data_IF_849275049224
#
_entry.id   IF_849275049224
#
_cell.length_a   1.000
_cell.length_b   1.000
_cell.length_c   1.000
_cell.angle_alpha   90.00
_cell.angle_beta   90.00
_cell.angle_gamma   90.00
#
_symmetry.space_group_name_H-M   'P 1'
#
loop_
_entity.id
_entity.type
_entity.pdbx_description
1 polymer ?
#
# COMPACT_ATOMS: atom_id res chain seq x y z
N UNK A 1 -8.10 -51.43 64.34
CA UNK A 1 -8.80 -50.51 63.39
C UNK A 1 -8.36 -49.38 62.35
N UNK A 2 -8.17 -49.82 61.33
CA UNK A 2 -7.16 -49.55 60.38
C UNK A 2 -8.06 -48.53 59.58
N UNK A 3 -7.97 -46.85 59.04
CA UNK A 3 -8.45 -46.15 58.53
C UNK A 3 -8.07 -46.38 56.80
N UNK A 4 -8.99 -46.26 56.09
CA UNK A 4 -8.78 -46.93 54.46
C UNK A 4 -7.76 -45.57 54.14
N UNK A 5 -7.35 -46.19 53.17
CA UNK A 5 -5.89 -45.39 52.18
C UNK A 5 -6.85 -44.49 50.96
N UNK A 6 -7.04 -43.29 50.78
CA UNK A 6 -8.15 -42.55 50.09
C UNK A 6 -6.75 -42.30 48.86
N UNK A 7 -6.74 -43.29 48.01
CA UNK A 7 -5.53 -42.45 46.62
C UNK A 7 -6.59 -41.87 45.81
N UNK A 8 -6.63 -40.18 46.00
CA UNK A 8 -6.97 -39.45 44.41
C UNK A 8 -5.77 -39.68 43.10
N UNK A 9 -6.56 -40.84 42.35
CA UNK A 9 -6.35 -40.73 40.63
C UNK A 9 -6.42 -38.98 40.41
N UNK A 10 -5.57 -38.37 40.31
CA UNK A 10 -5.43 -37.38 39.44
C UNK A 10 -5.50 -37.44 37.67
N UNK A 11 -7.03 -37.15 37.52
CA UNK A 11 -7.17 -37.83 35.80
C UNK A 11 -6.35 -36.54 35.18
N UNK A 12 -5.42 -36.64 34.20
CA UNK A 12 -4.21 -35.52 33.43
C UNK A 12 -5.68 -36.15 32.26
N UNK A 13 -6.48 -34.52 31.97
CA UNK A 13 -7.12 -34.67 31.02
C UNK A 13 -6.35 -34.09 29.87
N UNK A 14 -6.32 -35.17 28.31
CA UNK A 14 -5.42 -34.94 27.36
C UNK A 14 -5.33 -33.39 27.03
N UNK A 15 -4.21 -32.53 27.12
CA UNK A 15 -4.01 -30.93 26.47
C UNK A 15 -4.64 -31.43 24.79
N UNK A 16 -5.80 -30.09 24.40
CA UNK A 16 -5.96 -29.91 23.20
C UNK A 16 -4.69 -29.44 22.46
N UNK A 17 -4.68 -30.22 21.29
CA UNK A 17 -3.33 -29.85 20.26
C UNK A 17 -3.59 -28.42 20.30
N UNK A 18 -2.51 -27.58 20.57
CA UNK A 18 -2.57 -26.13 20.06
C UNK A 18 -3.04 -26.32 18.48
N UNK A 19 -3.74 -25.63 17.72
CA UNK A 19 -3.94 -25.59 16.70
C UNK A 19 -3.15 -24.61 16.08
N UNK A 20 -1.91 -25.17 14.99
CA UNK A 20 -1.01 -24.20 14.37
C UNK A 20 -1.97 -23.27 13.64
N UNK A 21 -0.87 -22.08 14.20
CA UNK A 21 -1.18 -20.71 13.69
C UNK A 21 -1.04 -20.78 11.96
N UNK A 22 -2.30 -20.02 11.36
CA UNK A 22 -1.82 -20.33 9.80
C UNK A 22 -0.92 -19.58 9.40
N UNK A 23 -0.21 -20.31 7.91
CA UNK A 23 0.97 -19.48 7.45
C UNK A 23 0.68 -18.97 6.17
N UNK A 24 1.67 -17.98 6.71
CA UNK A 24 1.16 -16.66 5.38
C UNK A 24 2.10 -16.89 4.21
N UNK A 25 1.41 -17.39 2.80
CA UNK A 25 2.13 -17.64 1.69
C UNK A 25 2.22 -15.83 0.86
N UNK A 26 3.47 -15.84 0.22
CA UNK A 26 3.58 -14.31 -0.37
C UNK A 26 4.15 -14.96 -1.63
N UNK A 27 3.43 -14.32 -2.85
CA UNK A 27 4.15 -13.53 -3.96
C UNK A 27 4.12 -12.31 -4.30
N UNK A 28 4.81 -12.15 -4.79
CA UNK A 28 4.95 -10.49 -5.46
C UNK A 28 6.06 -10.05 -6.66
N UNK A 29 5.63 -9.16 -7.33
CA UNK A 29 6.05 -8.51 -8.72
C UNK A 29 6.32 -7.26 -8.49
N UNK A 30 7.20 -6.84 -9.12
CA UNK A 30 7.46 -5.13 -9.18
C UNK A 30 7.72 -4.82 -10.67
N UNK A 31 7.72 -4.30 -11.45
CA UNK A 31 8.09 -4.04 -12.83
C UNK A 31 8.23 -2.45 -12.85
N UNK A 32 8.97 -1.36 -13.58
CA UNK A 32 9.02 -0.37 -13.61
C UNK A 32 8.50 -0.04 -15.07
N UNK A 33 8.03 1.34 -15.16
CA UNK A 33 7.41 1.94 -15.76
C UNK A 33 8.64 1.72 -17.09
N UNK A 34 7.99 1.09 -18.35
CA UNK A 34 9.16 1.05 -19.78
C UNK A 34 9.21 2.57 -19.42
N UNK A 35 10.78 2.25 -20.01
CA UNK A 35 11.88 3.20 -19.99
C UNK A 35 12.26 4.59 -19.28
N UNK A 36 11.94 4.05 -18.23
CA UNK A 36 11.88 4.66 -16.53
C UNK A 36 13.49 4.05 -16.07
N UNK A 37 14.36 4.61 -15.52
CA UNK A 37 15.74 4.11 -14.91
C UNK A 37 15.55 3.30 -13.78
N UNK A 38 14.68 3.92 -12.86
CA UNK A 38 14.50 3.64 -11.70
C UNK A 38 12.62 3.31 -11.70
N UNK A 39 12.68 2.47 -10.47
CA UNK A 39 11.48 2.03 -10.17
C UNK A 39 11.13 2.82 -9.20
N UNK A 40 10.09 4.00 -9.03
CA UNK A 40 9.39 4.46 -7.91
C UNK A 40 8.56 3.64 -6.62
N UNK A 41 8.14 2.44 -7.11
CA UNK A 41 8.07 1.36 -6.36
C UNK A 41 8.26 0.68 -5.38
N UNK A 42 8.21 0.00 -4.25
CA UNK A 42 8.75 -0.94 -3.49
C UNK A 42 7.61 -1.46 -2.43
N UNK A 43 7.94 -2.99 -3.19
CA UNK A 43 7.14 -4.42 -2.61
C UNK A 43 8.20 -4.61 -1.73
N UNK A 44 7.99 -4.92 -0.31
CA UNK A 44 9.37 -5.52 0.78
C UNK A 44 8.23 -6.71 1.85
N UNK A 45 8.82 -7.31 2.13
CA UNK A 45 8.61 -8.14 3.35
C UNK A 45 9.99 -8.32 4.70
N UNK A 46 9.45 -8.08 5.34
CA UNK A 46 9.93 -8.25 6.50
C UNK A 46 9.15 -9.09 7.87
N UNK A 47 9.86 -10.41 7.79
CA UNK A 47 9.04 -11.60 8.77
C UNK A 47 7.43 -11.64 8.29
N UNK A 48 6.44 -11.40 9.22
CA UNK A 48 5.12 -11.25 9.06
C UNK A 48 4.94 -9.97 8.42
N UNK A 49 5.19 -8.62 8.03
CA UNK A 49 4.91 -7.98 7.71
C UNK A 49 5.29 -7.54 6.23
N UNK A 50 4.11 -7.35 5.02
CA UNK A 50 4.36 -7.28 3.91
C UNK A 50 3.91 -5.47 3.41
N UNK A 51 4.68 -5.59 2.30
CA UNK A 51 4.20 -3.55 1.97
C UNK A 51 4.45 -3.64 0.59
N UNK A 52 3.34 -2.59 0.06
CA UNK A 52 3.64 -2.00 -1.00
C UNK A 52 3.37 -0.39 -1.12
N UNK A 53 4.62 0.24 -1.15
CA UNK A 53 4.31 1.65 -1.40
C UNK A 53 4.59 1.89 -3.31
N UNK A 54 4.19 3.28 -3.68
CA UNK A 54 4.11 3.51 -4.43
C UNK A 54 4.69 4.97 -4.59
N UNK A 55 6.04 5.90 -5.12
CA UNK A 55 6.65 6.88 -4.65
C UNK A 55 5.55 7.55 -5.76
N UNK A 56 5.40 8.66 -5.22
CA UNK A 56 4.80 9.93 -6.43
C UNK A 56 5.27 10.36 -7.13
N UNK A 57 5.55 10.20 -8.48
CA UNK A 57 6.52 10.86 -9.24
C UNK A 57 5.46 12.07 -9.32
N UNK A 58 7.23 13.21 -9.77
CA UNK A 58 7.27 14.44 -9.75
C UNK A 58 7.07 14.59 -11.77
N UNK A 59 6.93 15.78 -12.44
CA UNK A 59 7.13 16.50 -13.75
C UNK A 59 8.78 16.53 -13.84
N UNK A 60 9.09 16.61 -14.63
CA UNK A 60 10.81 16.45 -15.20
C UNK A 60 10.94 18.27 -14.89
N UNK A 61 11.94 18.62 -14.20
CA UNK A 61 12.23 19.98 -14.36
C UNK A 61 11.02 20.41 -12.89
N UNK A 62 10.52 19.82 -12.03
CA UNK A 62 9.56 20.01 -10.96
C UNK A 62 10.07 20.37 -9.62
N UNK A 63 10.49 21.58 -9.10
CA UNK A 63 11.36 21.48 -7.71
C UNK A 63 10.62 20.97 -6.51
N UNK A 64 10.92 20.42 -6.17
CA UNK A 64 11.05 19.12 -5.06
C UNK A 64 11.31 19.77 -3.64
N UNK A 65 12.52 20.97 -3.53
CA UNK A 65 13.14 21.12 -2.32
C UNK A 65 13.95 20.15 -2.03
N UNK A 66 14.28 18.85 -2.77
CA UNK A 66 14.86 17.94 -2.02
C UNK A 66 15.63 17.36 -3.33
N UNK A 67 16.75 16.93 -2.84
CA UNK A 67 18.18 16.34 -3.53
C UNK A 67 17.58 15.25 -4.00
N UNK A 68 16.50 14.16 -3.15
CA UNK A 68 16.25 12.93 -3.18
C UNK A 68 15.10 12.42 -4.17
N UNK A 69 15.05 11.61 -4.64
CA UNK A 69 13.91 11.40 -5.47
C UNK A 69 13.07 10.46 -4.77
N UNK A 70 11.86 9.94 -5.55
CA UNK A 70 10.62 9.13 -5.18
C UNK A 70 11.59 8.05 -4.79
N UNK A 71 12.04 7.83 -5.64
CA UNK A 71 12.65 5.66 -5.06
C UNK A 71 13.60 5.90 -4.25
N UNK A 72 14.29 6.68 -4.03
CA UNK A 72 15.22 6.43 -2.46
C UNK A 72 14.08 6.77 -1.10
N UNK A 73 13.48 7.52 -1.43
CA UNK A 73 12.45 7.72 -0.55
C UNK A 73 11.73 6.40 0.03
N UNK A 74 10.88 5.89 -0.64
CA UNK A 74 10.11 4.71 -0.47
C UNK A 74 11.25 3.68 -0.17
N UNK A 75 12.57 3.64 -0.61
CA UNK A 75 13.41 2.29 -0.36
C UNK A 75 13.71 2.59 0.96
N UNK A 76 14.19 4.07 1.47
CA UNK A 76 14.29 4.92 2.99
C UNK A 76 13.01 4.05 3.71
N UNK A 77 12.21 4.67 3.32
CA UNK A 77 10.75 4.52 4.20
C UNK A 77 10.05 2.63 4.33
N UNK A 78 10.02 2.20 3.21
CA UNK A 78 10.48 0.55 3.29
C UNK A 78 11.22 -0.01 4.21
N UNK A 79 12.44 0.00 4.41
CA UNK A 79 13.64 0.16 5.37
C UNK A 79 12.95 0.13 6.85
N UNK A 80 12.74 1.66 6.86
CA UNK A 80 12.09 2.38 8.66
C UNK A 80 11.49 1.83 9.12
N UNK A 81 10.20 1.39 7.86
CA UNK A 81 9.05 0.14 8.73
C UNK A 81 9.50 -0.81 9.60
N UNK A 82 10.32 -1.74 8.40
CA UNK A 82 10.57 -2.55 8.99
C UNK A 82 11.04 -2.87 10.03
N UNK A 83 12.21 -1.82 10.35
CA UNK A 83 13.39 -1.78 11.58
C UNK A 83 12.20 -1.05 12.95
N UNK A 84 10.96 -0.22 12.46
CA UNK A 84 9.65 -0.08 13.51
C UNK A 84 9.21 -0.67 14.01
N UNK A 85 8.67 -1.48 13.50
CA UNK A 85 7.87 -2.94 13.34
C UNK A 85 8.71 -3.61 14.38
N UNK A 86 9.80 -4.27 13.87
CA UNK A 86 10.89 -5.68 14.65
C UNK A 86 10.77 -4.69 15.87
N UNK A 87 11.59 -3.55 16.00
CA UNK A 87 11.94 -2.89 17.38
C UNK A 87 10.80 -2.94 18.20
N UNK A 88 9.18 -2.42 17.88
CA UNK A 88 8.28 -2.62 19.12
C UNK A 88 7.10 -3.68 18.17
N UNK A 89 6.92 -5.09 17.81
CA UNK A 89 5.88 -5.98 17.76
C UNK A 89 4.70 -6.26 17.60
N UNK A 90 4.56 -5.67 18.96
CA UNK A 90 3.34 -4.70 19.91
C UNK A 90 2.93 -3.49 19.17
N UNK A 91 3.10 -2.78 18.48
CA UNK A 91 2.81 -1.51 18.55
C UNK A 91 2.20 -1.32 17.14
N UNK A 92 0.65 -0.71 17.23
CA UNK A 92 0.17 -0.53 15.94
C UNK A 92 0.83 -0.06 14.32
N UNK A 93 0.27 -0.21 13.50
CA UNK A 93 0.99 0.00 12.15
C UNK A 93 1.22 1.72 11.92
N UNK A 94 -0.08 2.21 12.19
CA UNK A 94 0.01 3.62 12.28
C UNK A 94 0.98 4.07 13.29
N UNK A 95 1.16 3.53 14.27
CA UNK A 95 2.55 4.21 15.27
C UNK A 95 3.89 4.08 14.60
N UNK A 96 4.48 2.82 14.14
CA UNK A 96 5.18 2.36 13.39
C UNK A 96 5.32 2.98 11.85
N UNK A 97 4.61 3.27 11.32
CA UNK A 97 4.64 4.29 9.98
C UNK A 97 4.87 5.68 10.25
N UNK A 98 4.25 5.86 11.53
CA UNK A 98 4.98 7.45 12.08
C UNK A 98 6.01 7.53 13.05
N UNK A 99 6.72 7.02 13.25
CA UNK A 99 8.00 5.91 13.66
C UNK A 99 8.93 6.09 12.12
N UNK A 100 8.81 5.65 11.47
CA UNK A 100 9.58 4.89 10.29
C UNK A 100 9.60 6.56 9.24
N UNK A 101 8.20 7.27 9.39
CA UNK A 101 8.57 8.75 8.41
C UNK A 101 9.64 9.84 9.12
N UNK A 102 9.28 9.44 10.54
CA UNK A 102 9.99 10.58 11.21
C UNK A 102 11.89 10.18 11.14
N UNK A 103 11.95 8.74 11.12
CA UNK A 103 12.98 8.46 10.79
C UNK A 103 13.77 8.57 9.39
N UNK A 104 13.12 8.34 8.10
CA UNK A 104 13.41 9.17 7.35
C UNK A 104 13.95 10.59 6.61
N UNK A 105 12.54 10.87 7.93
CA UNK A 105 13.04 12.61 7.53
C UNK A 105 14.71 13.17 8.28
N UNK A 106 14.84 12.01 9.24
CA UNK A 106 16.38 12.76 10.03
C UNK A 106 17.48 12.13 8.85
N UNK A 107 16.75 11.23 8.41
CA UNK A 107 18.09 10.35 6.62
C UNK A 107 18.24 11.48 5.82
N UNK A 108 17.60 12.12 5.33
CA UNK A 108 17.46 13.41 4.91
C UNK A 108 18.82 14.80 5.64
N UNK A 109 19.28 14.39 6.41
CA UNK A 109 20.54 15.10 6.92
C UNK A 109 20.64 16.52 7.14
N UNK A 110 19.42 17.06 6.97
CA UNK A 110 19.07 18.35 7.24
C UNK A 110 19.47 19.31 5.73
N UNK A 111 19.55 18.25 4.29
CA UNK A 111 19.74 19.22 3.34
C UNK A 111 19.10 19.81 2.16
N UNK A 112 18.03 19.35 2.44
CA UNK A 112 16.71 19.35 2.05
C UNK A 112 15.89 19.99 2.87
N UNK A 113 14.79 20.85 2.05
CA UNK A 113 13.65 21.91 2.80
C UNK A 113 12.00 20.70 2.78
N UNK A 114 12.06 19.85 4.15
CA UNK A 114 11.08 18.99 3.87
C UNK A 114 9.84 19.96 4.21
N UNK A 115 9.68 21.02 4.44
CA UNK A 115 8.11 21.87 4.04
C UNK A 115 7.94 21.90 2.61
N UNK A 116 8.63 21.92 1.80
CA UNK A 116 8.51 22.12 0.58
C UNK A 116 7.26 21.26 -0.08
N UNK A 117 6.21 21.74 -0.88
CA UNK A 117 4.77 20.67 -1.37
C UNK A 117 5.72 19.82 -2.26
N UNK A 118 6.57 20.16 -3.03
CA UNK A 118 7.24 19.16 -3.79
C UNK A 118 7.98 18.10 -3.08
N UNK A 119 8.06 18.19 -2.23
CA UNK A 119 8.99 16.74 -0.88
C UNK A 119 8.63 15.49 -1.16
N UNK A 120 9.40 14.02 -1.65
CA UNK A 120 8.76 13.34 -1.96
C UNK A 120 8.00 12.74 -0.96
N UNK A 121 7.07 11.72 -1.59
CA UNK A 121 6.26 10.85 -0.73
C UNK A 121 5.43 9.85 -1.69
N UNK A 122 4.84 8.83 -0.71
CA UNK A 122 4.66 7.90 -1.13
C UNK A 122 3.01 7.21 -0.77
N UNK A 123 2.28 6.86 -1.51
CA UNK A 123 1.11 5.49 -0.85
C UNK A 123 1.75 4.85 0.33
N UNK A 124 0.96 4.04 1.13
CA UNK A 124 1.49 3.07 1.71
C UNK A 124 0.55 1.99 1.79
N UNK A 125 0.42 0.75 1.65
CA UNK A 125 -0.47 -0.52 1.88
C UNK A 125 0.57 -1.33 2.68
N UNK A 126 0.09 -1.73 4.05
CA UNK A 126 0.56 -2.59 4.94
C UNK A 126 -0.60 -3.93 5.01
N UNK A 127 0.25 -5.01 5.50
CA UNK A 127 -0.36 -5.91 5.57
C UNK A 127 0.53 -6.83 6.74
N UNK A 128 0.21 -6.78 8.28
CA UNK A 128 0.97 -7.39 9.02
C UNK A 128 0.00 -8.80 9.48
N UNK A 129 0.57 -10.03 9.49
CA UNK A 129 -0.11 -11.46 9.90
C UNK A 129 0.36 -11.29 11.41
N UNK A 130 -0.51 -11.88 12.78
CA UNK A 130 0.25 -11.73 13.74
C UNK A 130 -1.16 -13.03 14.81
N UNK A 131 -0.35 -14.17 14.86
CA UNK A 131 -1.01 -15.42 14.98
C UNK A 131 -2.02 -15.96 14.71
N UNK A 132 -3.45 -15.58 15.16
CA UNK A 132 -4.91 -15.68 14.12
C UNK A 132 -5.47 -14.60 13.61
N UNK A 133 -4.53 -13.55 13.50
CA UNK A 133 -5.34 -12.43 12.84
C UNK A 133 -3.99 -11.81 11.23
N UNK A 134 -4.62 -10.52 11.16
CA UNK A 134 -4.47 -9.99 10.23
C UNK A 134 -4.77 -8.35 10.57
N UNK A 135 -3.34 -7.43 10.40
CA UNK A 135 -3.70 -6.18 10.84
C UNK A 135 -3.14 -5.18 9.45
N UNK A 136 -4.03 -4.62 8.81
CA UNK A 136 -3.77 -3.45 7.71
C UNK A 136 -3.83 -2.52 8.39
N UNK A 137 -2.93 -1.48 7.00
CA UNK A 137 -3.06 0.18 6.62
C UNK A 137 -3.05 0.34 5.22
N UNK A 138 -3.99 1.34 4.97
CA UNK A 138 -3.74 1.79 3.78
C UNK A 138 -3.77 3.22 3.83
N UNK A 139 -2.75 4.03 3.51
CA UNK A 139 -2.65 5.36 3.36
C UNK A 139 -2.24 5.85 1.97
N UNK A 140 -3.68 6.78 1.42
CA UNK A 140 -3.64 7.23 0.18
C UNK A 140 -3.50 6.18 -0.89
N UNK A 141 -3.85 6.19 -2.35
CA UNK A 141 -4.86 5.56 -3.03
C UNK A 141 -4.29 3.88 -3.53
N UNK A 142 -3.39 3.67 -2.87
CA UNK A 142 -2.79 2.08 -3.17
C UNK A 142 -3.93 1.28 -2.41
N UNK A 143 -4.76 0.03 -3.00
CA UNK A 143 -5.75 -0.50 -3.15
C UNK A 143 -5.89 -1.60 -2.27
N UNK A 144 -6.04 -2.12 -0.81
CA UNK A 144 -5.86 -3.17 -0.78
C UNK A 144 -7.00 -4.04 -0.80
N UNK A 145 -7.17 -5.38 -1.46
CA UNK A 145 -7.92 -6.21 -1.72
C UNK A 145 -8.12 -7.26 -0.80
N UNK A 146 -9.23 -7.30 -0.05
CA UNK A 146 -9.45 -8.90 0.70
C UNK A 146 -10.50 -9.61 0.24
N UNK A 147 -10.32 -10.42 0.53
CA UNK A 147 -10.98 -12.01 0.33
C UNK A 147 -11.62 -12.40 1.35
N UNK A 148 -12.72 -12.79 1.83
CA UNK A 148 -13.32 -13.45 2.89
C UNK A 148 -14.47 -14.30 2.75
N UNK A 149 -14.92 -14.99 3.91
CA UNK A 149 -16.05 -16.12 3.66
C UNK A 149 -16.82 -14.39 3.55
N UNK A 150 -17.13 -13.48 3.41
CA UNK A 150 -18.21 -12.90 3.18
C UNK A 150 -18.16 -12.13 1.66
N UNK A 151 -17.14 -12.26 1.45
CA UNK A 151 -17.09 -11.82 -0.04
C UNK A 151 -15.49 -10.66 -0.23
N UNK A 152 -15.76 -10.52 -1.34
CA UNK A 152 -14.11 -9.31 -1.59
C UNK A 152 -14.68 -7.79 -0.94
N UNK A 153 -13.75 -7.49 -0.09
CA UNK A 153 -13.66 -6.27 0.05
C UNK A 153 -12.77 -5.21 -0.40
N UNK A 154 -12.65 -3.94 -0.99
CA UNK A 154 -11.26 -2.75 -1.24
C UNK A 154 -11.59 -1.79 -0.64
N UNK A 155 -10.56 -1.76 0.10
CA UNK A 155 -9.67 -0.77 0.80
C UNK A 155 -8.52 0.34 0.31
N UNK A 156 -9.13 1.23 0.11
CA UNK A 156 -8.69 2.23 -0.92
C UNK A 156 -8.87 4.03 -0.19
N UNK A 157 -8.00 5.04 -0.33
CA UNK A 157 -8.32 5.92 0.46
C UNK A 157 -8.74 7.17 -0.78
N UNK A 158 -9.91 7.36 -0.83
CA UNK A 158 -10.14 8.21 -2.15
C UNK A 158 -10.13 9.52 -2.14
N UNK A 159 -9.04 9.95 -0.98
CA UNK A 159 -9.49 11.59 -0.86
C UNK A 159 -8.43 11.83 -1.86
N UNK A 160 -7.43 11.63 -2.32
CA UNK A 160 -6.77 12.07 -3.48
C UNK A 160 -7.40 12.45 -4.55
N UNK A 161 -8.32 11.15 -5.29
CA UNK A 161 -9.29 11.18 -6.61
C UNK A 161 -10.47 12.71 -6.33
N UNK A 162 -10.69 12.75 -5.16
CA UNK A 162 -11.54 13.58 -4.86
C UNK A 162 -10.87 14.87 -4.71
N UNK A 163 -9.78 15.10 -4.61
CA UNK A 163 -8.86 16.45 -4.35
C UNK A 163 -8.55 16.80 -5.13
N UNK A 164 -8.41 15.57 -6.96
CA UNK A 164 -7.56 15.72 -8.08
C UNK A 164 -9.27 16.00 -8.72
N UNK A 165 -10.45 15.57 -8.30
CA UNK A 165 -11.52 15.90 -9.14
C UNK A 165 -11.84 17.44 -9.09
N UNK A 166 -11.94 18.26 -7.54
CA UNK A 166 -11.99 19.36 -7.02
C UNK A 166 -10.78 20.31 -7.68
N UNK A 167 -9.68 20.12 -8.02
CA UNK A 167 -9.16 20.86 -8.95
C UNK A 167 -9.49 20.83 -10.20
N UNK A 168 -9.86 20.04 -10.94
CA UNK A 168 -10.34 20.01 -12.20
C UNK A 168 -11.29 20.56 -11.98
N UNK A 169 -12.47 20.65 -11.46
CA UNK A 169 -13.90 21.32 -11.45
C UNK A 169 -13.10 23.16 -11.45
N UNK A 170 -12.32 23.08 -10.51
CA UNK A 170 -11.91 24.57 -10.42
C UNK A 170 -11.34 24.92 -11.53
N UNK A 171 -10.41 23.90 -12.10
CA UNK A 171 -9.75 24.53 -13.37
C UNK A 171 -10.18 24.62 -14.62
N UNK A 172 -11.36 24.06 -14.86
CA UNK A 172 -12.48 24.07 -16.09
C UNK A 172 -12.98 25.72 -15.79
N UNK A 173 -13.17 26.48 -14.88
CA UNK A 173 -13.69 27.70 -14.50
C UNK A 173 -12.56 28.82 -14.87
N UNK A 174 -10.84 28.43 -15.35
CA UNK A 174 -10.32 29.60 -15.57
C UNK A 174 -10.18 30.20 -16.82
N UNK A 175 -9.98 31.18 -17.49
CA UNK A 175 -9.87 31.24 -18.92
C UNK A 175 -8.44 30.47 -19.26
N UNK A 176 -8.52 29.90 -20.59
CA UNK A 176 -7.36 28.86 -21.23
C UNK A 176 -6.38 30.26 -22.01
N UNK A 177 -5.46 30.00 -21.06
CA UNK A 177 -4.55 30.79 -21.77
C UNK A 177 -3.00 29.97 -21.19
N UNK A 178 -3.15 28.82 -21.14
CA UNK A 178 -1.83 28.03 -21.29
C UNK A 178 -2.19 27.39 -21.85
N UNK A 179 -1.29 26.95 -23.39
CA UNK A 179 -1.55 25.99 -24.26
C UNK A 179 -0.56 24.79 -24.05
N UNK A 180 0.69 24.55 -23.25
CA UNK A 180 1.80 23.75 -23.20
C UNK A 180 1.32 22.67 -22.36
N UNK A 181 1.30 21.26 -22.73
CA UNK A 181 0.70 20.18 -22.18
C UNK A 181 2.09 20.17 -20.50
N UNK A 182 2.77 20.16 -20.97
CA UNK A 182 3.71 20.18 -19.64
C UNK A 182 3.87 20.89 -18.80
N UNK A 183 3.73 22.62 -18.80
CA UNK A 183 3.29 23.63 -17.78
C UNK A 183 1.76 23.36 -17.15
N UNK A 184 0.98 22.74 -18.09
CA UNK A 184 -0.15 22.59 -17.01
C UNK A 184 -0.16 20.99 -16.66
N UNK A 185 0.27 20.79 -16.61
CA UNK A 185 0.96 19.20 -16.24
C UNK A 185 1.30 19.80 -14.44
N UNK A 186 2.84 20.09 -14.39
CA UNK A 186 3.75 21.29 -13.42
C UNK A 186 2.85 21.82 -12.56
N UNK A 187 1.68 22.69 -13.42
CA UNK A 187 0.87 23.59 -12.36
C UNK A 187 -0.07 22.52 -11.68
N UNK A 188 -0.73 22.02 -12.59
CA UNK A 188 -1.50 20.89 -11.37
C UNK A 188 -0.87 20.36 -10.20
N UNK A 189 0.34 19.83 -10.66
CA UNK A 189 1.14 19.15 -9.73
C UNK A 189 1.50 19.91 -8.52
N UNK A 190 1.24 21.18 -8.50
CA UNK A 190 1.99 22.02 -7.78
C UNK A 190 0.91 22.31 -6.78
N UNK A 191 -0.39 22.69 -7.62
CA UNK A 191 -1.76 22.75 -6.98
C UNK A 191 -2.07 21.61 -5.92
N UNK A 192 -2.28 20.53 -6.04
CA UNK A 192 -2.29 19.02 -5.98
C UNK A 192 -1.64 19.07 -4.64
N UNK A 193 -0.20 19.09 -4.77
CA UNK A 193 0.77 18.95 -3.88
C UNK A 193 0.66 19.67 -2.21
N UNK A 194 -0.12 21.09 -2.43
CA UNK A 194 -0.43 22.16 -1.78
C UNK A 194 -1.74 21.03 -0.92
N UNK A 195 -2.12 20.15 -0.90
CA UNK A 195 -3.20 19.67 -0.54
C UNK A 195 -3.00 18.73 0.15
N UNK A 196 -1.73 18.08 -0.27
CA UNK A 196 -0.87 16.66 0.70
C UNK A 196 -0.79 17.10 2.18
N UNK A 197 -1.61 16.44 3.27
CA UNK A 197 -1.30 16.45 4.21
C UNK A 197 -1.83 17.45 5.45
N UNK A 198 -3.01 17.80 4.63
CA UNK A 198 -3.93 19.12 4.90
C UNK A 198 -5.27 18.57 5.56
N UNK A 199 -6.30 19.22 6.28
CA UNK A 199 -7.69 19.20 6.68
C UNK A 199 -8.24 19.10 5.04
N UNK A 200 -9.50 18.78 4.76
CA UNK A 200 -10.11 18.80 3.21
C UNK A 200 -8.93 18.47 2.19
N UNK A 201 -7.49 18.00 1.84
CA UNK A 201 -6.76 17.21 1.01
C UNK A 201 -7.27 16.12 1.03
N UNK A 202 -5.67 15.34 0.93
CA UNK A 202 -5.59 13.99 0.77
C UNK A 202 -4.57 13.85 1.89
N UNK A 203 -4.10 12.34 2.32
CA UNK A 203 -3.20 12.07 3.11
C UNK A 203 -1.88 11.04 2.58
N UNK A 204 -0.68 11.37 2.90
CA UNK A 204 0.06 10.62 1.97
C UNK A 204 1.41 10.25 2.90
N UNK A 205 2.50 9.32 2.98
CA UNK A 205 3.56 9.20 4.04
C UNK A 205 4.66 10.59 2.98
N UNK A 206 4.80 11.13 3.73
CA UNK A 206 6.08 12.21 3.67
C UNK A 206 6.85 12.96 4.16
N UNK A 207 7.41 14.14 4.37
CA UNK A 207 7.88 14.72 6.21
C UNK A 207 7.26 14.17 7.41
N UNK A 208 6.07 14.86 7.43
CA UNK A 208 5.42 14.20 8.43
C UNK A 208 4.82 13.39 8.56
N UNK A 209 5.46 12.79 10.08
CA UNK A 209 4.62 11.97 10.57
C UNK A 209 3.10 11.44 11.01
N UNK A 210 2.34 12.65 10.95
CA UNK A 210 1.14 13.25 11.63
C UNK A 210 0.54 12.18 10.28
N UNK A 211 0.35 12.20 9.32
CA UNK A 211 -0.16 11.58 8.06
C UNK A 211 -0.53 10.01 8.09
N UNK A 212 0.50 9.56 9.13
CA UNK A 212 -0.01 7.97 9.64
C UNK A 212 -1.30 7.68 9.81
N UNK A 213 -1.24 8.37 10.63
CA UNK A 213 -2.85 8.90 12.18
C UNK A 213 -4.40 8.95 10.87
N UNK A 214 -3.73 9.19 9.67
CA UNK A 214 -5.36 9.44 8.59
C UNK A 214 -5.26 8.33 7.70
N UNK A 215 -4.66 7.25 8.19
CA UNK A 215 -5.03 5.83 7.12
C UNK A 215 -5.68 5.13 7.71
N UNK A 216 -6.28 4.30 6.52
CA UNK A 216 -7.53 3.73 7.23
C UNK A 216 -6.69 2.29 7.40
N UNK A 217 -7.15 1.39 8.61
CA UNK A 217 -6.71 0.56 9.08
C UNK A 217 -7.74 -0.25 9.57
N UNK A 218 -7.51 -1.83 9.73
CA UNK A 218 -8.19 -2.74 10.17
C UNK A 218 -7.59 -3.96 10.60
N UNK A 219 -8.59 -4.89 11.86
CA UNK A 219 -8.02 -6.47 11.75
C UNK A 219 -9.08 -7.39 11.14
N UNK A 220 -8.43 -8.71 10.48
CA UNK A 220 -9.08 -9.44 10.32
C UNK A 220 -9.01 -10.80 11.24
N UNK A 221 -10.02 -11.20 11.43
CA UNK A 221 -9.43 -13.02 11.55
C UNK A 221 -9.14 -13.75 10.70
N UNK A 222 -8.22 -14.81 10.47
CA UNK A 222 -7.72 -16.20 9.47
C UNK A 222 -8.92 -17.23 10.08
N UNK A 223 -9.22 -17.38 11.19
CA UNK A 223 -10.17 -18.21 11.44
C UNK A 223 -11.80 -17.71 11.94
N UNK A 224 -12.68 -18.55 11.90
CA UNK A 224 -13.94 -18.43 11.83
C UNK A 224 -14.73 -17.49 11.13
N UNK A 225 -15.89 -16.76 11.27
CA UNK A 225 -16.95 -16.05 10.38
C UNK A 225 -16.22 -14.57 10.15
N UNK A 226 -16.14 -14.50 8.58
CA UNK A 226 -15.07 -12.87 8.76
C UNK A 226 -13.89 -13.21 8.16
N UNK A 227 -13.38 -14.85 8.27
CA UNK A 227 -12.00 -14.83 8.17
C UNK A 227 -11.73 -14.79 6.87
N UNK A 228 -10.53 -13.77 6.36
CA UNK A 228 -9.53 -13.86 5.54
C UNK A 228 -8.95 -15.00 5.02
N UNK A 229 -8.81 -15.30 3.56
CA UNK A 229 -8.07 -16.17 2.92
C UNK A 229 -7.25 -15.87 2.11
N UNK A 230 -7.06 -14.58 0.86
CA UNK A 230 -7.01 -14.11 0.48
C UNK A 230 -6.35 -12.45 0.30
N UNK A 231 -5.54 -11.67 0.35
CA UNK A 231 -5.24 -10.35 0.34
C UNK A 231 -4.42 -9.84 -0.58
N UNK A 232 -4.66 -9.18 -1.44
CA UNK A 232 -4.26 -8.39 -2.90
C UNK A 232 -3.51 -6.42 -2.55
N UNK A 233 -2.04 -6.32 -2.15
CA UNK A 233 -1.90 -5.25 -2.13
C UNK A 233 -0.88 -4.95 -3.75
N UNK A 234 -1.36 -3.37 -3.95
CA UNK A 234 -1.15 -2.94 -5.33
C UNK A 234 -0.91 -1.72 -5.48
N UNK A 235 0.21 -1.29 -6.47
CA UNK A 235 -0.01 0.09 -6.94
C UNK A 235 -0.73 0.59 -7.53
N UNK A 236 -0.93 1.54 -7.71
CA UNK A 236 -1.99 1.82 -8.89
C UNK A 236 -1.83 1.89 -10.25
N UNK A 237 -0.57 1.53 -10.78
CA UNK A 237 -0.02 1.23 -11.53
C UNK A 237 -0.29 -0.39 -11.99
N UNK A 238 -0.57 -1.38 -10.78
CA UNK A 238 -0.87 -2.64 -11.05
C UNK A 238 -2.18 -2.68 -11.35
N UNK A 239 -3.11 -2.00 -10.00
CA UNK A 239 -5.06 -1.61 -10.01
C UNK A 239 -5.56 -1.50 -11.34
N UNK A 240 -4.79 -0.77 -12.08
CA UNK A 240 -5.70 -0.13 -13.28
C UNK A 240 -5.90 -1.01 -14.19
N UNK A 241 -5.52 -2.54 -13.83
CA UNK A 241 -6.17 -3.28 -14.96
C UNK A 241 -7.91 -3.60 -14.72
N UNK A 242 -8.29 -3.34 -13.25
CA UNK A 242 -9.60 -2.94 -13.32
C UNK A 242 -10.14 -1.45 -13.61
N UNK A 243 -9.76 -0.53 -12.98
CA UNK A 243 -10.09 0.64 -12.49
C UNK A 243 -9.89 1.39 -14.22
N UNK A 244 -8.93 1.12 -15.04
CA UNK A 244 -8.72 2.01 -16.17
C UNK A 244 -8.96 1.05 -17.13
N UNK A 245 -8.82 -0.54 -17.31
CA UNK A 245 -8.80 -0.95 -17.97
C UNK A 245 -10.17 -1.47 -18.26
N UNK A 246 -10.50 -1.60 -17.27
CA UNK A 246 -11.53 -3.11 -17.18
C UNK A 246 -11.55 -4.56 -17.81
N UNK A 247 -10.24 -4.76 -17.16
CA UNK A 247 -9.63 -6.39 -18.00
C UNK A 247 -10.48 -7.51 -17.25
N UNK A 248 -10.94 -7.09 -15.86
CA UNK A 248 -11.92 -7.84 -15.03
C UNK A 248 -12.25 -6.78 -13.63
N UNK A 249 -13.25 -7.50 -13.10
CA UNK A 249 -13.68 -7.43 -11.50
C UNK A 249 -12.39 -7.25 -10.82
N UNK A 250 -12.96 -7.22 -9.61
CA UNK A 250 -11.19 -7.15 -7.93
C UNK A 250 -11.46 -9.16 -7.98
N UNK A 251 -12.48 -9.94 -7.99
CA UNK A 251 -12.61 -10.85 -8.17
C UNK A 251 -11.92 -11.89 -9.00
N UNK A 252 -11.92 -11.48 -10.34
CA UNK A 252 -10.97 -11.55 -11.51
C UNK A 252 -9.67 -11.65 -11.26
N UNK A 253 -9.23 -10.49 -10.43
CA UNK A 253 -7.58 -9.80 -10.69
C UNK A 253 -7.26 -10.71 -9.45
N UNK A 254 -8.20 -11.24 -8.14
CA UNK A 254 -7.51 -12.33 -7.50
C UNK A 254 -7.27 -13.76 -8.49
N UNK A 255 -8.19 -14.34 -8.88
CA UNK A 255 -8.06 -15.19 -9.55
C UNK A 255 -6.66 -15.19 -10.75
N UNK A 256 -6.38 -14.23 -11.10
CA UNK A 256 -5.64 -13.69 -12.00
C UNK A 256 -4.19 -13.81 -11.01
N UNK A 257 -4.15 -13.25 -10.34
CA UNK A 257 -2.72 -13.51 -9.34
C UNK A 257 -3.04 -15.01 -8.11
N UNK A 258 -4.01 -15.45 -8.15
CA UNK A 258 -3.96 -17.05 -7.64
C UNK A 258 -3.07 -17.93 -8.65
N UNK A 259 -3.60 -17.51 -10.35
CA UNK A 259 -3.07 -18.67 -11.21
C UNK A 259 -2.25 -18.41 -11.81
N UNK A 260 -2.34 -17.14 -12.25
CA UNK A 260 -0.50 -16.88 -13.03
C UNK A 260 0.47 -15.75 -12.26
N UNK A 261 0.26 -15.46 -10.80
CA UNK A 261 0.83 -14.81 -9.98
C UNK A 261 0.78 -13.34 -9.99
N UNK A 262 1.64 -12.55 -9.63
CA UNK A 262 1.77 -10.50 -9.93
C UNK A 262 2.45 -10.36 -10.91
N UNK A 263 3.37 -11.73 -11.31
CA UNK A 263 4.23 -11.50 -12.41
C UNK A 263 2.78 -11.27 -14.19
N UNK A 264 2.18 -12.35 -13.97
CA UNK A 264 1.06 -12.75 -15.15
C UNK A 264 0.22 -11.76 -14.91
N UNK A 265 -0.20 -11.56 -13.42
CA UNK A 265 -1.10 -9.30 -13.65
C UNK A 265 -0.52 -8.29 -13.87
N UNK A 266 0.76 -7.81 -13.89
CA UNK A 266 1.67 -6.81 -14.42
C UNK A 266 2.21 -7.15 -16.21
N UNK A 267 1.84 -8.50 -16.29
CA UNK A 267 1.90 -8.79 -17.59
C UNK A 267 0.72 -8.45 -18.72
N UNK A 268 -0.19 -8.67 -18.08
CA UNK A 268 -1.71 -8.19 -18.57
C UNK A 268 -2.11 -6.37 -18.24
N UNK A 269 -1.70 -6.02 -17.64
CA UNK A 269 -1.28 -4.67 -17.49
C UNK A 269 -0.32 -3.92 -18.81
N UNK A 270 0.61 -4.51 -19.05
CA UNK A 270 1.47 -4.01 -19.78
C UNK A 270 1.10 -4.16 -21.41
N UNK A 271 0.48 -5.24 -21.88
CA UNK A 271 -0.25 -5.68 -22.58
C UNK A 271 -1.84 -4.67 -23.20
N UNK A 272 -2.35 -4.42 -22.26
CA UNK A 272 -3.54 -3.23 -22.46
C UNK A 272 -3.09 -2.06 -22.50
N UNK A 273 -1.83 -1.50 -21.99
CA UNK A 273 -1.05 -0.28 -21.51
C UNK A 273 -0.85 0.20 -23.72
N UNK A 274 -0.26 -1.03 -24.17
CA UNK A 274 0.28 -1.08 -25.54
C UNK A 274 -1.07 -1.08 -26.56
N UNK A 275 -2.10 -1.84 -26.34
CA UNK A 275 -3.38 -2.02 -27.02
C UNK A 275 -4.09 -1.03 -26.92
N UNK A 276 -3.82 -0.36 -25.81
CA UNK A 276 -5.23 0.62 -25.50
C UNK A 276 -4.46 1.98 -24.75
N UNK A 277 -3.75 2.70 -25.73
CA UNK A 277 -2.65 4.15 -25.36
C UNK A 277 -4.23 4.96 -24.85
N UNK A 278 -4.73 5.66 -25.34
CA UNK A 278 -6.22 6.07 -25.13
C UNK A 278 -6.84 6.06 -24.51
N UNK A 279 -7.12 5.05 -23.23
CA UNK A 279 -7.87 4.80 -22.21
C UNK A 279 -7.45 5.23 -21.06
N UNK A 280 -5.87 5.46 -20.97
CA UNK A 280 -4.95 5.52 -20.06
C UNK A 280 -5.29 7.40 -19.55
N UNK A 281 -6.14 7.27 -18.58
CA UNK A 281 -6.85 8.61 -17.68
C UNK A 281 -5.78 9.81 -16.74
N UNK A 282 -4.55 8.94 -16.79
CA UNK A 282 -3.30 9.45 -16.28
C UNK A 282 -2.74 10.45 -17.40
N UNK A 283 -1.32 11.10 -16.61
CA UNK A 283 -0.81 12.26 -17.78
C UNK A 283 0.00 11.35 -17.98
N UNK A 284 0.48 10.31 -17.68
CA UNK A 284 1.90 9.34 -17.90
C UNK A 284 0.89 7.81 -18.53
N UNK A 285 1.84 7.87 -19.94
CA UNK A 285 1.03 6.76 -20.56
C UNK A 285 1.51 5.28 -19.68
N UNK A 286 2.22 5.06 -18.79
CA UNK A 286 2.82 4.18 -18.27
C UNK A 286 3.33 3.88 -16.56
N UNK A 287 2.87 3.64 -15.96
CA UNK A 287 3.51 3.49 -14.55
C UNK A 287 4.08 2.36 -14.24
N UNK A 288 4.86 2.40 -12.98
CA UNK A 288 5.63 1.82 -12.22
C UNK A 288 4.43 0.38 -11.55
N UNK A 289 4.71 -0.82 -11.73
CA UNK A 289 3.74 -1.80 -11.20
C UNK A 289 3.82 -2.86 -10.41
N UNK A 290 2.84 -2.86 -9.24
CA UNK A 290 3.73 -3.32 -8.14
C UNK A 290 2.52 -4.05 -7.61
N UNK A 291 2.40 -5.40 -7.11
CA UNK A 291 1.41 -6.28 -6.78
C UNK A 291 1.83 -7.54 -6.15
N UNK A 292 1.20 -7.71 -4.88
CA UNK A 292 1.43 -8.96 -3.73
C UNK A 292 0.24 -9.85 -3.64
N UNK A 293 0.73 -11.18 -3.26
CA UNK A 293 -0.57 -11.81 -3.17
C UNK A 293 0.08 -12.58 -1.42
N UNK A 294 -1.29 -12.61 -0.79
CA UNK A 294 -1.04 -13.06 -0.09
C UNK A 294 -2.33 -14.18 0.71
N UNK A 295 -1.34 -15.27 0.62
CA UNK A 295 -2.53 -16.19 0.98
C UNK A 295 -2.42 -17.09 2.08
N UNK A 296 -3.56 -17.33 3.16
CA UNK A 296 -3.75 -18.12 3.97
C UNK A 296 -4.41 -19.08 4.00
N UNK A 297 -3.21 -20.13 4.72
CA UNK A 297 -4.02 -21.55 5.20
C UNK A 297 -4.24 -22.01 6.32
N UNK A 298 -5.78 -21.65 6.49
CA UNK A 298 -6.22 -22.45 7.84
C UNK A 298 -6.03 -24.10 8.43
N UNK A 299 -5.28 -24.52 7.32
CA UNK A 299 -5.52 -25.91 8.11
C UNK A 299 -3.94 -26.42 8.15
N UNK A 300 -2.73 -25.61 8.25
CA UNK A 300 -1.56 -25.74 8.66
C UNK A 300 -1.28 -25.85 9.63
#
# INVERSE_FOLDING_TARGET
MGAPDRRYAIGSSPARPVAEAPVMRVRSASDPAPGRPENEDVVFRFGPLVGVLDGATVPDGFDTGCAHGPAWYVRHLAARIGLAVAARPAATLMSSLAAAVLAVRADHGGTCDLDHPGTPSSTVCLLRHSGDRVDYLVLCDSPLVLDTDRGIEVVTDDRLADAVADLRRGAAALPDGETDPATRFRRATTVQRTRMNRTHGYWAAASDPDAAYHALTGTLPLRGPGALRRAALLSDGASCAVDQFGLFDWAGLLEVLAVEGPEGLIGRVRAAERDHPDRLRRHKRTDDASAVLCEFDPSA
#
